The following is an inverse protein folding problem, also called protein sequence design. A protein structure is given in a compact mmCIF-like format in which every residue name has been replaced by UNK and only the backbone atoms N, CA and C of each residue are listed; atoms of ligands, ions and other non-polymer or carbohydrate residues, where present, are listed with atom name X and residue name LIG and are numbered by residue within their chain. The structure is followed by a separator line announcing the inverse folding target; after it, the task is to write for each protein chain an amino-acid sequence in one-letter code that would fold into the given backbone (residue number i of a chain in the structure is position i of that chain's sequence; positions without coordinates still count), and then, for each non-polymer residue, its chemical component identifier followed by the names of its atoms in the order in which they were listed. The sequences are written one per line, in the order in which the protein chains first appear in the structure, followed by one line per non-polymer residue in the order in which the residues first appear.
data_IF_954407540952
#
_entry.id   IF_954407540952
#
_cell.length_a   1.000
_cell.length_b   1.000
_cell.length_c   1.000
_cell.angle_alpha   90.00
_cell.angle_beta   90.00
_cell.angle_gamma   90.00
#
_symmetry.space_group_name_H-M   'P 1'
#
loop_
_entity.id
_entity.type
_entity.pdbx_description
1 polymer ?
#
# COMPACT_ATOMS: atom_id res chain seq x y z
N UNK A 1 5.56 -39.90 30.09
CA UNK A 1 6.51 -39.08 29.43
C UNK A 1 5.55 -37.97 28.24
N UNK A 2 5.22 -36.96 28.60
CA UNK A 2 4.33 -36.30 27.94
C UNK A 2 5.43 -34.93 27.00
N UNK A 3 5.87 -35.02 25.76
CA UNK A 3 6.20 -34.10 25.11
C UNK A 3 5.41 -32.91 24.51
N UNK A 4 5.73 -32.01 25.24
CA UNK A 4 5.73 -30.53 24.90
C UNK A 4 6.16 -30.19 24.10
N UNK A 5 5.66 -29.76 22.80
CA UNK A 5 6.45 -29.44 21.54
C UNK A 5 6.42 -28.12 22.16
N UNK A 6 7.30 -27.06 22.11
CA UNK A 6 7.58 -25.79 22.37
C UNK A 6 7.01 -25.11 21.02
N UNK A 7 6.18 -24.70 21.22
CA UNK A 7 5.57 -24.01 19.82
C UNK A 7 6.29 -22.35 20.21
N UNK A 8 6.90 -22.44 19.05
CA UNK A 8 8.16 -21.06 18.66
C UNK A 8 7.06 -19.86 19.18
N UNK A 9 7.03 -19.41 19.98
CA UNK A 9 6.15 -17.95 20.60
C UNK A 9 7.25 -17.02 19.40
N UNK A 10 6.06 -16.89 18.03
CA UNK A 10 6.93 -15.95 16.73
C UNK A 10 6.88 -14.61 17.33
N UNK A 11 7.98 -14.27 17.70
CA UNK A 11 8.02 -12.32 18.18
C UNK A 11 7.20 -11.22 16.79
N UNK A 12 6.05 -10.74 17.20
CA UNK A 12 5.78 -9.71 16.54
C UNK A 12 7.53 -9.27 15.25
N UNK A 13 6.75 -9.45 14.08
CA UNK A 13 8.04 -8.50 12.99
C UNK A 13 7.92 -7.05 12.63
N UNK A 14 8.71 -6.40 12.90
CA UNK A 14 8.27 -4.52 12.12
C UNK A 14 8.78 -4.78 10.88
N UNK A 15 7.68 -4.08 10.36
CA UNK A 15 8.37 -3.56 9.10
C UNK A 15 9.47 -2.97 8.73
N UNK A 16 10.63 -3.36 7.80
CA UNK A 16 11.87 -2.67 7.59
C UNK A 16 11.83 -1.25 7.19
N UNK A 17 12.79 -0.24 7.46
CA UNK A 17 12.97 0.95 7.82
C UNK A 17 12.75 1.13 5.83
N UNK A 18 13.32 0.23 5.06
CA UNK A 18 13.40 0.69 3.48
C UNK A 18 11.43 0.89 3.19
N UNK A 19 10.80 0.17 3.57
CA UNK A 19 9.37 -0.13 3.33
C UNK A 19 8.96 0.81 3.97
N UNK A 20 9.09 1.11 5.30
CA UNK A 20 8.61 2.06 6.35
C UNK A 20 8.86 3.52 5.53
N UNK A 21 10.20 3.84 4.80
CA UNK A 21 10.77 4.90 3.96
C UNK A 21 9.48 5.16 3.03
N UNK A 22 9.38 4.02 2.06
CA UNK A 22 8.91 3.92 0.97
C UNK A 22 7.25 4.47 0.73
N UNK A 23 6.59 3.68 2.03
CA UNK A 23 5.01 4.06 2.57
C UNK A 23 5.08 5.70 2.95
N UNK A 24 5.97 6.00 3.91
CA UNK A 24 5.63 7.57 4.13
C UNK A 24 5.89 8.50 3.10
N UNK A 25 6.35 8.60 2.05
CA UNK A 25 6.81 8.84 0.61
C UNK A 25 6.08 9.28 0.17
N UNK A 26 5.55 7.96 -0.25
CA UNK A 26 4.18 7.77 -1.12
C UNK A 26 3.09 8.76 -0.42
N UNK A 27 2.55 7.98 0.42
CA UNK A 27 1.72 8.90 1.32
C UNK A 27 1.99 10.47 1.16
N UNK A 28 2.91 10.97 1.55
CA UNK A 28 3.41 12.41 1.40
C UNK A 28 3.00 12.72 -0.08
N UNK A 29 3.38 12.21 -0.84
CA UNK A 29 3.01 12.81 -2.22
C UNK A 29 1.65 11.99 -2.58
N UNK A 30 0.85 11.58 -2.08
CA UNK A 30 -0.41 11.79 -2.19
C UNK A 30 -1.48 12.75 -1.87
N UNK A 31 -1.13 13.29 -0.54
CA UNK A 31 -1.27 14.04 0.10
C UNK A 31 -1.04 15.69 -0.20
N UNK A 32 0.29 15.68 -0.92
CA UNK A 32 0.70 16.75 -1.51
C UNK A 32 0.37 16.73 -3.04
N UNK A 33 -0.40 16.28 -3.07
CA UNK A 33 -0.83 16.08 -4.70
C UNK A 33 -0.08 16.10 -5.76
N UNK A 34 1.42 15.35 -5.37
CA UNK A 34 2.50 15.13 -6.48
C UNK A 34 2.90 14.12 -6.43
N UNK A 35 2.14 13.19 -6.42
CA UNK A 35 2.14 11.42 -6.94
C UNK A 35 2.02 11.00 -8.48
N UNK A 36 3.25 10.33 -8.67
CA UNK A 36 3.38 9.59 -9.77
C UNK A 36 3.75 10.99 -11.26
N UNK A 37 4.51 11.97 -10.81
CA UNK A 37 4.53 12.75 -11.97
C UNK A 37 5.52 12.42 -12.93
N UNK A 38 5.61 12.96 -13.98
CA UNK A 38 4.98 13.34 -14.60
C UNK A 38 2.80 13.28 -14.94
N UNK A 39 2.93 11.62 -14.77
CA UNK A 39 1.57 11.34 -15.44
C UNK A 39 0.34 12.05 -14.77
N UNK A 40 0.13 12.44 -13.61
CA UNK A 40 -0.68 13.55 -13.77
C UNK A 40 -0.68 15.27 -13.38
N UNK A 41 0.25 15.72 -14.16
CA UNK A 41 0.47 16.77 -14.21
C UNK A 41 -0.08 17.85 -15.49
N UNK A 42 -1.27 18.63 -14.22
CA UNK A 42 -2.14 19.54 -14.83
C UNK A 42 -3.38 18.51 -14.59
N UNK A 43 -3.06 17.64 -14.36
CA UNK A 43 -4.70 16.80 -13.76
C UNK A 43 -5.07 17.20 -12.38
N UNK A 44 -6.32 17.60 -12.22
CA UNK A 44 -6.91 17.61 -10.72
C UNK A 44 -7.42 16.47 -10.15
N UNK A 45 -7.02 16.37 -9.74
CA UNK A 45 -7.79 14.67 -8.84
C UNK A 45 -8.08 15.14 -7.68
N UNK A 46 -8.33 15.83 -7.00
CA UNK A 46 -8.60 16.61 -5.80
C UNK A 46 -10.24 15.36 -5.66
N UNK A 47 -10.87 15.03 -6.46
CA UNK A 47 -12.10 14.44 -5.80
C UNK A 47 -11.94 13.21 -5.16
N UNK A 48 -10.83 12.09 -5.45
CA UNK A 48 -10.02 11.22 -4.87
C UNK A 48 -10.01 11.33 -3.28
N UNK A 49 -9.94 12.47 -2.69
CA UNK A 49 -9.90 12.78 -1.37
C UNK A 49 -11.58 12.90 -0.60
N UNK A 50 -12.08 13.16 -1.52
CA UNK A 50 -13.96 12.95 -0.97
C UNK A 50 -14.75 11.90 -1.09
N UNK A 51 -13.94 10.59 -1.44
CA UNK A 51 -14.57 9.53 -2.01
C UNK A 51 -13.39 8.51 -1.83
N UNK A 52 -13.69 8.32 0.00
CA UNK A 52 -12.97 7.14 0.45
C UNK A 52 -12.43 5.68 -0.38
N UNK A 53 -12.91 4.87 -0.96
CA UNK A 53 -13.09 3.89 -2.20
C UNK A 53 -12.09 4.14 -2.99
N UNK A 54 -12.08 5.44 -3.84
CA UNK A 54 -10.58 5.91 -4.23
C UNK A 54 -9.70 5.86 -4.07
N UNK A 55 -9.85 6.34 -2.88
CA UNK A 55 -8.21 6.40 -1.97
C UNK A 55 -7.65 5.08 -1.73
N UNK A 56 -8.73 4.32 -0.93
CA UNK A 56 -8.64 3.26 -0.83
C UNK A 56 -7.89 2.13 -1.81
N UNK A 57 -8.26 1.93 -3.21
CA UNK A 57 -7.76 1.58 -4.27
C UNK A 57 -6.83 1.82 -4.29
N UNK A 58 -5.80 3.13 -4.40
CA UNK A 58 -4.81 4.28 -4.46
C UNK A 58 -3.62 3.73 -3.68
N UNK A 59 -4.06 2.98 -2.19
CA UNK A 59 -3.27 2.44 -1.59
C UNK A 59 -3.23 1.27 -1.66
N UNK A 60 -4.21 0.63 -2.11
CA UNK A 60 -4.14 -0.97 -2.00
C UNK A 60 -3.06 -1.53 -3.36
N UNK A 61 -3.19 -0.91 -4.27
CA UNK A 61 -2.36 -0.82 -5.81
C UNK A 61 -1.02 -0.37 -5.38
N UNK A 62 -0.56 0.29 -4.74
CA UNK A 62 0.44 0.68 -3.96
C UNK A 62 1.26 -0.76 -3.25
N UNK A 63 0.28 -0.74 -2.14
CA UNK A 63 0.51 -1.81 -1.31
C UNK A 63 0.76 -3.56 -2.14
N UNK A 64 0.22 -3.50 -3.36
CA UNK A 64 -0.20 -5.02 -4.10
C UNK A 64 1.59 -4.96 -4.74
N UNK A 65 1.50 -3.82 -5.74
CA UNK A 65 2.55 -3.78 -6.49
C UNK A 65 3.90 -3.84 -5.72
N UNK A 66 4.22 -3.34 -4.96
CA UNK A 66 5.68 -3.50 -4.01
C UNK A 66 6.27 -4.43 -3.87
N UNK A 67 7.61 -4.80 -4.22
CA UNK A 67 8.53 -5.39 -4.14
C UNK A 67 9.27 -5.52 -2.53
N UNK A 68 9.65 -6.20 -2.31
CA UNK A 68 10.96 -6.32 -1.12
C UNK A 68 11.98 -7.65 -1.35
N UNK A 69 13.09 -7.35 -0.98
CA UNK A 69 13.71 -8.58 -1.10
C UNK A 69 13.45 -9.27 0.01
N UNK A 70 14.39 -10.42 0.28
CA UNK A 70 14.49 -11.17 1.58
C UNK A 70 14.91 -10.41 3.21
N UNK A 71 15.43 -9.23 3.42
CA UNK A 71 15.78 -8.36 3.72
C UNK A 71 14.44 -6.97 4.26
N UNK A 72 13.49 -7.43 3.40
CA UNK A 72 12.56 -6.33 3.43
C UNK A 72 12.86 -4.56 2.42
N UNK A 73 13.99 -4.95 2.26
CA UNK A 73 14.84 -3.66 0.85
C UNK A 73 13.30 -3.60 -0.06
N UNK A 74 12.89 -2.54 -0.43
CA UNK A 74 11.76 -1.91 -1.31
C UNK A 74 12.73 -2.03 -2.80
N UNK A 75 12.36 -2.88 -3.76
CA UNK A 75 12.89 -3.07 -5.02
C UNK A 75 12.61 -2.32 -6.17
N UNK A 76 10.81 -1.41 -5.97
CA UNK A 76 10.14 -0.90 -7.01
C UNK A 76 9.47 0.36 -6.83
N UNK A 77 9.90 1.19 -5.62
CA UNK A 77 8.22 2.09 -5.46
C UNK A 77 7.88 2.69 -5.90
N UNK A 78 8.96 3.35 -7.12
CA UNK A 78 8.52 3.99 -8.07
C UNK A 78 7.53 3.08 -9.35
N UNK A 79 7.81 2.06 -9.26
CA UNK A 79 6.95 1.49 -10.21
C UNK A 79 5.50 1.27 -9.44
N UNK A 80 5.20 0.62 -8.07
CA UNK A 80 4.21 0.95 -7.47
C UNK A 80 3.53 2.63 -6.81
N UNK A 81 4.18 3.22 -7.57
CA UNK A 81 3.59 4.85 -7.40
C UNK A 81 3.35 4.87 -8.40
N UNK A 82 3.60 4.62 -9.53
CA UNK A 82 3.01 4.53 -11.12
C UNK A 82 1.80 4.16 -11.05
N UNK A 83 1.81 2.82 -11.03
CA UNK A 83 0.41 2.09 -11.27
C UNK A 83 -0.60 2.59 -10.45
N UNK A 84 -0.22 3.56 -9.16
CA UNK A 84 -1.30 4.02 -8.57
C UNK A 84 -1.66 5.00 -9.01
N UNK A 85 -0.68 5.81 -9.79
CA UNK A 85 -0.62 7.57 -10.57
C UNK A 85 -1.41 6.83 -11.29
N UNK A 86 -1.83 5.83 -12.42
CA UNK A 86 -2.52 5.10 -13.38
C UNK A 86 -3.94 4.54 -13.30
N UNK A 87 -4.35 3.95 -12.08
CA UNK A 87 -5.67 4.24 -11.05
C UNK A 87 -6.13 5.83 -11.49
N UNK A 88 -5.23 6.63 -10.79
CA UNK A 88 -5.94 7.87 -10.26
C UNK A 88 -6.12 8.75 -11.96
N UNK A 89 -5.61 8.76 -12.59
CA UNK A 89 -5.44 9.05 -14.32
C UNK A 89 -6.85 8.12 -14.77
N UNK A 90 -6.97 7.16 -14.63
CA UNK A 90 -8.01 6.51 -15.32
C UNK A 90 -9.61 7.03 -14.47
N UNK A 91 -9.30 6.89 -13.23
CA UNK A 91 -10.31 7.41 -11.90
C UNK A 91 -11.12 8.79 -12.32
N UNK A 92 -9.65 9.30 -13.31
CA UNK A 92 -10.40 10.98 -13.41
C UNK A 92 -10.87 11.36 -14.89
N UNK A 93 -10.05 10.42 -15.48
CA UNK A 93 -10.07 11.27 -17.20
C UNK A 93 -10.63 9.59 -18.15
N UNK A 94 -11.15 8.42 -17.49
CA UNK A 94 -11.30 7.06 -18.22
C UNK A 94 -9.93 6.97 -19.53
N UNK A 95 -8.98 7.51 -18.86
CA UNK A 95 -8.35 7.19 -19.77
C UNK A 95 -7.66 5.39 -19.29
N UNK A 96 -7.68 4.76 -19.95
CA UNK A 96 -7.00 3.58 -19.96
C UNK A 96 -5.48 3.12 -19.69
N UNK A 97 -4.89 2.23 -18.23
CA UNK A 97 -3.45 2.16 -18.21
C UNK A 97 -3.04 1.29 -19.16
N UNK A 98 -1.75 1.37 -19.06
CA UNK A 98 -0.79 1.02 -20.33
C UNK A 98 0.40 0.77 -19.57
N UNK A 99 0.65 -0.85 -19.26
CA UNK A 99 -0.25 -1.57 -19.74
C UNK A 99 -1.55 -1.69 -18.96
N UNK A 100 -2.40 -2.68 -19.20
CA UNK A 100 -3.64 -3.00 -18.44
C UNK A 100 -3.46 -3.46 -16.41
N UNK A 101 -4.32 -3.16 -16.02
CA UNK A 101 -4.47 -4.02 -14.70
C UNK A 101 -4.18 -5.19 -14.61
N UNK A 102 -3.24 -5.99 -14.06
CA UNK A 102 -4.10 -7.49 -13.55
C UNK A 102 -4.63 -7.32 -12.68
N UNK A 103 -5.57 -8.44 -12.32
CA UNK A 103 -6.79 -8.27 -11.24
C UNK A 103 -6.35 -8.26 -10.38
N UNK A 104 -4.97 -8.51 -9.77
CA UNK A 104 -3.97 -8.65 -8.14
C UNK A 104 -3.39 -7.36 -8.05
N UNK A 105 -3.35 -6.46 -8.80
CA UNK A 105 -2.79 -5.18 -8.66
C UNK A 105 -4.22 -4.27 -7.87
N UNK A 106 -4.94 -4.61 -8.61
CA UNK A 106 -6.08 -3.61 -8.31
C UNK A 106 -7.34 -4.47 -7.11
N UNK A 107 -6.32 -5.97 -6.76
CA UNK A 107 -7.54 -6.66 -5.49
C UNK A 107 -7.64 -5.64 -3.95
N UNK A 108 -9.09 -6.07 -3.60
CA UNK A 108 -8.90 -5.56 -2.22
C UNK A 108 -9.17 -6.66 -1.47
N UNK A 109 -7.75 -7.02 -0.79
CA UNK A 109 -7.69 -7.95 0.13
C UNK A 109 -8.57 -7.62 1.30
N UNK A 110 -8.73 -8.79 2.33
CA UNK A 110 -10.22 -8.80 3.30
C UNK A 110 -9.16 -7.69 4.46
N UNK A 111 -10.10 -6.97 5.10
CA UNK A 111 -9.65 -5.89 6.46
C UNK A 111 -9.63 -6.80 7.30
N UNK A 112 -8.44 -6.54 8.49
CA UNK A 112 -8.32 -7.10 9.79
C UNK A 112 -9.47 -7.77 10.53
N UNK A 113 -9.54 -8.53 11.41
CA UNK A 113 -10.73 -8.95 12.31
C UNK A 113 -10.79 -7.76 13.39
N UNK A 114 -11.84 -7.23 13.81
CA UNK A 114 -12.60 -6.52 14.45
C UNK A 114 -11.51 -6.50 15.32
N UNK A 115 -11.02 -7.62 16.21
CA UNK A 115 -10.05 -7.70 17.61
C UNK A 115 -9.07 -7.64 17.15
N UNK A 116 -7.57 -6.68 17.90
CA UNK A 116 -6.33 -7.15 17.27
C UNK A 116 -5.82 -8.91 18.06
N UNK A 117 -5.21 -9.40 17.65
CA UNK A 117 -4.57 -10.66 18.07
C UNK A 117 -3.27 -10.02 19.75
N UNK A 118 -2.92 -9.12 19.16
CA UNK A 118 -2.40 -8.92 20.40
C UNK A 118 -3.01 -7.47 21.40
N UNK A 119 -3.06 -7.94 22.85
CA UNK A 119 -3.98 -6.64 23.15
C UNK A 119 -3.11 -5.44 23.28
N UNK A 120 -3.97 -4.41 23.25
CA UNK A 120 -3.06 -3.25 23.59
C UNK A 120 -2.38 -2.67 24.59
N UNK A 121 -1.49 -2.68 24.65
CA UNK A 121 -0.50 -2.47 25.48
C UNK A 121 -0.89 -1.87 27.05
N UNK A 122 -1.05 -2.56 27.72
CA UNK A 122 -1.53 -2.32 28.79
C UNK A 122 0.03 -1.13 29.30
N UNK A 123 -0.46 -0.19 29.89
CA UNK A 123 0.54 0.63 30.27
C UNK A 123 1.20 0.00 31.42
N UNK A 124 2.40 0.11 31.87
CA UNK A 124 3.22 -0.69 33.15
C UNK A 124 2.87 0.15 33.92
#
# INVERSE_FOLDING_TARGET
MAFWKSAAVNRPVKLSKSFSGALRLFAFWVANRSVGQPLLDGIDYSCIFEEPSALEQVFAIFANVIKLDEQGEVLNAKWAERRAAQFILQYVTGEEPTPPFEEWETELYDPPAIEDPLPWPMTP
#
